data_IF_181074350841
#
_entry.id   IF_181074350841
#
_cell.length_a   1.000
_cell.length_b   1.000
_cell.length_c   1.000
_cell.angle_alpha   90.00
_cell.angle_beta   90.00
_cell.angle_gamma   90.00
#
_symmetry.space_group_name_H-M   'P 1'
#
loop_
_entity.id
_entity.type
_entity.pdbx_description
1 polymer ?
#
# COMPACT_ATOMS: atom_id res chain seq x y z
N UNK A 1 54.79 -59.14 -1.48
CA UNK A 1 55.02 -58.49 -0.08
C UNK A 1 55.65 -56.94 -0.70
N UNK A 2 54.42 -55.58 -1.42
CA UNK A 2 53.32 -54.78 -0.19
C UNK A 2 54.96 -53.94 0.45
N UNK A 3 55.49 -52.93 -0.13
CA UNK A 3 54.40 -51.96 -0.45
C UNK A 3 54.68 -50.45 -0.84
N UNK A 4 54.28 -49.99 -2.00
CA UNK A 4 54.41 -48.40 -2.06
C UNK A 4 53.80 -47.40 -1.78
N UNK A 5 54.28 -46.30 -1.17
CA UNK A 5 54.20 -45.06 -0.49
C UNK A 5 53.85 -43.81 -1.52
N UNK A 6 53.30 -44.00 -2.60
CA UNK A 6 53.13 -42.16 -3.47
C UNK A 6 52.43 -41.77 -2.57
N UNK A 7 52.72 -40.70 -2.03
CA UNK A 7 51.42 -39.30 -1.63
C UNK A 7 51.08 -38.21 -2.69
N UNK A 8 50.20 -38.84 -3.78
CA UNK A 8 49.60 -38.03 -4.62
C UNK A 8 48.69 -37.42 -3.57
N UNK A 9 48.75 -36.17 -2.74
CA UNK A 9 47.41 -35.15 -2.22
C UNK A 9 48.26 -33.46 -2.95
N UNK A 10 47.30 -33.13 -4.20
CA UNK A 10 46.86 -32.33 -4.74
C UNK A 10 46.00 -32.47 -5.56
N UNK A 11 44.66 -32.63 -4.59
CA UNK A 11 43.24 -32.87 -5.04
C UNK A 11 43.15 -31.30 -5.83
N UNK A 12 42.31 -30.73 -6.54
CA UNK A 12 41.80 -29.66 -6.79
C UNK A 12 40.46 -29.37 -6.29
N UNK A 13 40.91 -28.82 -4.73
CA UNK A 13 39.72 -28.22 -4.23
C UNK A 13 40.31 -26.48 -4.22
N UNK A 14 39.50 -26.01 -4.89
CA UNK A 14 39.83 -24.51 -4.72
C UNK A 14 39.91 -24.15 -3.52
N UNK A 15 41.16 -23.87 -2.67
CA UNK A 15 41.55 -23.22 -1.57
C UNK A 15 41.38 -21.63 -1.87
N UNK A 16 39.96 -21.11 -1.21
CA UNK A 16 40.42 -19.48 -1.50
C UNK A 16 41.39 -19.32 -0.75
N UNK A 17 42.33 -19.07 -0.82
CA UNK A 17 43.71 -18.57 -0.16
C UNK A 17 43.69 -17.22 0.69
N UNK A 18 42.67 -16.22 0.16
CA UNK A 18 42.66 -15.40 0.76
C UNK A 18 41.35 -14.93 1.79
N UNK A 19 41.57 -14.94 2.66
CA UNK A 19 39.50 -14.35 3.53
C UNK A 19 39.10 -13.29 3.00
N UNK A 20 37.81 -13.33 3.09
CA UNK A 20 37.72 -11.49 2.37
C UNK A 20 37.83 -10.68 3.50
N UNK A 21 38.84 -9.55 2.85
CA UNK A 21 39.21 -8.52 3.73
C UNK A 21 38.42 -7.34 3.22
N UNK A 22 37.47 -6.70 4.20
CA UNK A 22 36.58 -5.35 3.99
C UNK A 22 35.87 -5.41 4.60
N UNK A 23 34.64 -4.91 4.34
CA UNK A 23 33.21 -4.76 5.04
C UNK A 23 32.32 -5.76 3.93
N UNK A 24 31.23 -6.30 5.07
CA UNK A 24 30.54 -7.52 4.25
C UNK A 24 29.49 -6.32 4.35
N UNK A 25 28.12 -7.17 2.94
CA UNK A 25 27.18 -6.76 2.76
C UNK A 25 26.01 -6.20 3.72
N UNK A 26 25.43 -5.23 3.99
CA UNK A 26 24.35 -4.81 5.07
C UNK A 26 23.15 -4.40 4.61
N UNK A 27 21.95 -4.46 5.50
CA UNK A 27 20.76 -3.74 4.47
C UNK A 27 20.11 -3.38 5.49
N UNK A 28 19.08 -2.51 5.51
CA UNK A 28 17.89 -2.21 6.80
C UNK A 28 16.77 -3.09 6.57
N UNK A 29 16.62 -3.36 7.64
CA UNK A 29 14.96 -3.98 7.63
C UNK A 29 14.08 -3.78 8.58
N UNK A 30 13.01 -2.82 8.09
CA UNK A 30 12.80 -2.78 6.80
C UNK A 30 13.70 -1.31 6.07
N UNK A 31 13.69 -1.42 4.32
CA UNK A 31 14.69 -0.57 4.11
C UNK A 31 13.57 0.37 3.48
N UNK A 32 12.74 0.47 3.64
CA UNK A 32 11.49 1.60 3.48
C UNK A 32 10.52 1.36 4.58
N UNK A 33 9.87 2.61 5.13
CA UNK A 33 8.82 3.06 5.44
C UNK A 33 7.57 3.47 4.39
N UNK A 34 6.51 3.81 4.94
CA UNK A 34 5.40 3.94 3.70
C UNK A 34 4.43 5.23 4.65
N UNK A 35 3.54 5.97 4.31
CA UNK A 35 2.33 6.45 5.31
C UNK A 35 3.14 6.80 6.34
N UNK A 36 4.10 7.33 6.35
CA UNK A 36 5.14 8.55 7.42
C UNK A 36 4.47 9.72 7.74
N UNK A 37 4.42 10.55 8.61
CA UNK A 37 3.92 11.55 9.09
C UNK A 37 5.23 12.56 8.74
N UNK A 38 4.24 13.57 7.77
CA UNK A 38 5.40 14.76 6.76
C UNK A 38 6.04 15.40 7.78
N UNK A 39 7.42 15.64 6.91
CA UNK A 39 7.98 16.35 8.24
C UNK A 39 9.03 15.38 9.34
N UNK A 40 7.94 14.53 9.56
CA UNK A 40 8.81 13.33 10.79
C UNK A 40 10.05 13.33 11.04
N UNK A 41 10.56 12.96 11.73
CA UNK A 41 11.96 12.71 12.06
C UNK A 41 11.96 10.77 11.68
N UNK A 42 12.69 10.03 10.65
CA UNK A 42 12.69 8.73 10.62
C UNK A 42 14.21 8.09 10.92
N UNK A 43 14.39 7.22 11.54
CA UNK A 43 14.85 6.22 12.15
C UNK A 43 15.53 4.83 11.69
N UNK A 44 15.97 4.29 10.53
CA UNK A 44 16.41 2.78 10.56
C UNK A 44 16.48 2.08 11.52
N UNK A 45 16.41 0.78 11.06
CA UNK A 45 16.67 -0.11 12.46
C UNK A 45 18.31 -0.39 12.77
N UNK A 46 18.62 -0.91 13.40
CA UNK A 46 19.90 -1.05 14.26
C UNK A 46 20.87 -2.03 12.86
N UNK A 47 22.08 -1.79 12.09
CA UNK A 47 22.26 -2.79 11.68
C UNK A 47 24.33 -2.77 12.42
N UNK A 48 24.22 -4.14 12.54
CA UNK A 48 25.54 -4.49 13.54
C UNK A 48 26.71 -4.75 11.83
N UNK A 49 27.53 -3.84 11.99
CA UNK A 49 28.82 -3.81 10.75
C UNK A 49 29.61 -4.89 11.17
N UNK A 50 30.19 -6.04 9.96
CA UNK A 50 31.38 -6.97 10.23
C UNK A 50 32.28 -6.38 8.56
N UNK A 51 33.42 -6.21 9.76
CA UNK A 51 34.42 -5.73 9.47
C UNK A 51 35.70 -6.83 9.39
N UNK A 52 36.45 -7.64 8.47
CA UNK A 52 37.20 -8.40 8.29
C UNK A 52 38.97 -7.92 8.03
N UNK A 53 40.11 -8.20 8.16
CA UNK A 53 41.19 -8.14 7.26
C UNK A 53 42.03 -6.49 7.65
N UNK A 54 40.85 -5.54 8.48
CA UNK A 54 41.21 -3.87 8.15
C UNK A 54 40.76 -3.69 9.56
N UNK A 55 41.28 -2.89 10.15
CA UNK A 55 41.38 -1.77 11.63
C UNK A 55 40.08 -0.84 11.48
N UNK A 56 40.13 -0.87 10.45
CA UNK A 56 38.49 0.80 10.66
C UNK A 56 38.55 0.55 8.84
N UNK A 57 36.98 1.00 8.82
CA UNK A 57 36.35 1.60 7.40
C UNK A 57 36.00 2.69 7.66
N UNK A 58 35.96 3.43 6.57
CA UNK A 58 35.05 4.91 6.42
C UNK A 58 33.69 4.84 6.60
N UNK A 59 33.43 5.56 7.30
CA UNK A 59 31.72 5.81 6.32
C UNK A 59 31.28 6.91 6.31
N UNK A 60 30.21 7.13 5.75
CA UNK A 60 29.91 8.48 4.79
C UNK A 60 28.20 8.35 5.06
N UNK A 61 27.09 9.06 4.70
CA UNK A 61 25.78 9.11 4.48
C UNK A 61 25.67 10.17 3.21
N UNK A 62 24.64 10.23 2.28
CA UNK A 62 24.31 10.52 1.27
C UNK A 62 22.99 10.58 1.03
N UNK A 63 22.53 11.77 0.57
CA UNK A 63 20.83 11.49 0.59
C UNK A 63 20.57 13.10 0.68
N UNK A 64 19.03 12.85 1.08
CA UNK A 64 18.71 14.02 1.40
C UNK A 64 19.32 15.40 2.43
N UNK A 65 19.48 16.56 2.61
CA UNK A 65 20.16 17.52 3.26
C UNK A 65 20.17 17.07 4.62
N UNK A 66 19.00 15.85 5.13
CA UNK A 66 18.65 16.16 6.73
C UNK A 66 18.94 14.67 6.75
N UNK A 67 19.81 14.14 5.94
CA UNK A 67 20.42 12.49 5.86
C UNK A 67 21.28 12.59 6.99
N UNK A 68 21.90 11.65 8.10
CA UNK A 68 22.61 11.77 9.19
C UNK A 68 22.48 10.09 9.54
N UNK A 69 23.49 9.98 10.10
CA UNK A 69 23.67 8.79 10.74
C UNK A 69 24.61 8.43 12.34
N UNK A 70 24.05 7.52 12.75
CA UNK A 70 24.79 7.46 14.37
C UNK A 70 25.39 6.06 14.44
N UNK A 71 26.56 6.20 15.24
CA UNK A 71 27.74 5.26 15.70
C UNK A 71 26.81 4.49 16.89
N UNK A 72 26.84 3.40 17.74
CA UNK A 72 26.38 2.95 18.71
C UNK A 72 25.68 3.70 20.05
N UNK A 73 24.53 4.41 19.17
CA UNK A 73 24.18 5.31 19.52
C UNK A 73 24.81 6.54 19.96
N UNK A 74 25.39 6.94 19.81
CA UNK A 74 26.11 7.92 19.36
C UNK A 74 25.37 9.85 18.76
N UNK A 75 25.68 10.96 19.10
CA UNK A 75 24.93 11.76 18.59
C UNK A 75 24.87 11.57 16.56
N UNK A 76 24.05 12.07 15.80
CA UNK A 76 23.71 11.87 14.68
C UNK A 76 24.27 13.33 14.08
N UNK A 77 25.29 12.67 12.52
CA UNK A 77 25.86 13.39 12.12
C UNK A 77 25.79 13.30 10.66
N UNK A 78 26.18 14.20 9.36
CA UNK A 78 26.58 13.94 8.03
C UNK A 78 27.89 13.97 8.10
N UNK A 79 28.64 14.48 8.71
CA UNK A 79 30.27 14.59 8.45
C UNK A 79 31.06 13.08 8.28
N UNK A 80 31.82 12.73 7.69
CA UNK A 80 32.42 11.68 7.42
C UNK A 80 33.43 11.13 8.43
N UNK A 81 33.07 9.85 8.91
CA UNK A 81 33.97 9.25 9.84
C UNK A 81 34.16 7.59 9.46
N UNK A 82 34.91 7.05 10.87
CA UNK A 82 35.63 5.77 10.98
C UNK A 82 34.80 4.74 11.48
N UNK A 83 34.73 3.63 11.24
CA UNK A 83 34.08 2.94 12.12
C UNK A 83 34.69 1.25 12.32
N UNK A 84 34.67 0.36 13.31
CA UNK A 84 35.08 -0.63 13.44
C UNK A 84 34.17 -2.18 13.45
N UNK A 85 34.83 -3.28 13.55
CA UNK A 85 33.99 -4.72 13.74
C UNK A 85 33.73 -4.77 14.76
N UNK A 86 31.60 -4.91 14.68
CA UNK A 86 30.65 -4.90 15.67
C UNK A 86 30.03 -3.75 15.99
N UNK A 87 30.41 -2.65 15.11
CA UNK A 87 30.04 -1.41 15.25
C UNK A 87 28.49 -1.25 15.26
N UNK A 88 27.56 -0.63 15.58
CA UNK A 88 25.94 -0.99 15.47
C UNK A 88 25.63 0.86 14.57
N UNK A 89 25.42 1.07 13.45
CA UNK A 89 24.78 2.01 12.64
C UNK A 89 23.11 2.54 12.62
N UNK A 90 22.67 3.23 12.65
CA UNK A 90 21.10 3.91 12.49
C UNK A 90 21.70 4.70 11.60
N UNK A 91 20.61 5.08 10.67
CA UNK A 91 20.45 6.15 9.85
C UNK A 91 19.59 7.09 10.06
N UNK A 92 18.91 8.40 9.76
CA UNK A 92 17.97 9.36 10.38
C UNK A 92 17.66 10.14 9.16
N UNK A 93 16.85 10.55 8.85
CA UNK A 93 16.64 11.82 7.98
C UNK A 93 15.40 12.61 8.00
N UNK A 94 14.88 13.08 7.72
CA UNK A 94 13.32 13.82 8.18
C UNK A 94 12.45 13.17 7.00
N UNK A 95 11.50 12.96 6.92
CA UNK A 95 10.49 12.38 5.97
C UNK A 95 10.45 13.57 4.90
N UNK A 96 10.00 13.09 3.91
CA UNK A 96 9.04 14.22 2.81
C UNK A 96 8.32 15.07 3.41
N UNK A 97 7.98 16.24 3.01
CA UNK A 97 7.28 17.32 3.44
C UNK A 97 6.08 17.50 2.28
N UNK A 98 6.12 16.68 1.23
CA UNK A 98 4.98 16.66 -0.35
C UNK A 98 4.40 15.40 0.08
N UNK A 99 2.96 15.58 0.33
CA UNK A 99 2.08 14.11 -0.08
C UNK A 99 2.77 12.90 -0.71
N UNK A 100 3.08 12.01 -0.30
CA UNK A 100 3.64 10.25 -1.08
C UNK A 100 4.54 11.17 -1.53
N UNK A 101 5.11 11.85 -1.59
CA UNK A 101 7.02 12.38 -1.37
C UNK A 101 7.84 11.56 -0.87
N UNK A 102 9.42 10.65 -1.24
CA UNK A 102 9.57 10.14 -0.90
C UNK A 102 11.19 10.64 -0.18
N UNK A 103 11.67 10.26 0.70
CA UNK A 103 13.50 10.85 0.81
C UNK A 103 13.73 9.83 1.12
N UNK A 104 15.06 9.46 0.88
CA UNK A 104 16.19 8.51 0.93
C UNK A 104 17.67 8.90 1.31
N UNK A 105 18.32 8.12 2.26
CA UNK A 105 19.41 8.35 2.59
C UNK A 105 20.18 6.96 2.87
N UNK A 106 21.27 7.15 1.77
CA UNK A 106 22.47 5.89 1.22
C UNK A 106 23.53 5.94 2.03
N UNK A 107 23.53 5.29 3.32
CA UNK A 107 24.73 4.52 4.37
C UNK A 107 26.00 3.93 3.51
N UNK A 108 27.25 4.32 2.99
CA UNK A 108 28.40 4.04 2.98
C UNK A 108 29.35 3.39 4.03
N UNK A 109 29.74 2.43 3.91
CA UNK A 109 30.75 2.29 4.82
C UNK A 109 31.17 1.51 4.17
N UNK A 110 33.08 1.83 3.75
CA UNK A 110 34.32 1.31 2.92
C UNK A 110 33.75 1.47 1.34
N UNK A 111 33.52 0.19 0.80
CA UNK A 111 33.19 0.50 -0.89
C UNK A 111 31.67 -0.35 -0.64
N UNK A 112 30.67 -0.57 0.56
CA UNK A 112 29.38 -1.24 0.39
C UNK A 112 28.97 0.27 0.76
N UNK A 113 27.58 -0.22 0.73
CA UNK A 113 26.39 0.75 0.56
C UNK A 113 24.97 0.10 1.47
N UNK A 114 24.36 0.60 1.85
CA UNK A 114 22.35 0.38 2.42
C UNK A 114 22.16 1.28 1.86
N UNK A 115 20.30 1.75 1.59
CA UNK A 115 19.63 3.15 1.61
C UNK A 115 18.52 2.78 2.62
N UNK A 116 17.97 3.69 3.03
CA UNK A 116 17.40 3.40 3.65
C UNK A 116 16.03 4.85 3.59
N UNK A 117 14.95 4.38 3.02
CA UNK A 117 13.34 5.42 2.50
C UNK A 117 12.56 5.75 3.37
N UNK A 118 11.94 6.75 3.13
CA UNK A 118 10.32 6.29 3.63
C UNK A 118 9.57 7.21 2.48
N UNK A 119 8.66 7.16 2.61
CA UNK A 119 7.37 7.23 1.77
C UNK A 119 6.47 8.69 2.73
N UNK A 120 6.10 9.16 2.56
CA UNK A 120 4.88 10.60 3.17
C UNK A 120 3.42 9.99 2.69
N UNK A 121 2.72 9.65 3.56
CA UNK A 121 1.30 9.30 3.59
C UNK A 121 0.50 9.96 2.39
N UNK A 122 -0.40 9.19 1.90
CA UNK A 122 -1.72 10.09 1.36
C UNK A 122 -2.75 10.92 2.02
N UNK A 123 -3.85 10.83 1.34
CA UNK A 123 -5.02 11.24 2.17
C UNK A 123 -6.15 10.65 0.92
N UNK A 124 -7.14 10.16 2.20
CA UNK A 124 -8.35 9.62 1.51
C UNK A 124 -9.56 9.93 1.95
N UNK A 125 -10.43 9.89 1.05
CA UNK A 125 -11.78 10.30 1.73
C UNK A 125 -13.05 8.75 2.20
N UNK A 126 -13.55 9.12 3.00
CA UNK A 126 -14.61 7.72 2.74
C UNK A 126 -15.73 8.10 1.84
N UNK A 127 -16.04 6.82 1.71
CA UNK A 127 -16.89 6.43 0.37
C UNK A 127 -18.37 6.90 1.08
N UNK A 128 -19.12 7.86 0.32
CA UNK A 128 -20.67 7.93 0.92
C UNK A 128 -21.83 7.09 0.09
N UNK A 129 -22.27 6.15 1.26
CA UNK A 129 -23.38 5.18 0.88
C UNK A 129 -24.65 6.00 1.47
N UNK A 130 -25.48 5.09 0.29
CA UNK A 130 -27.49 5.32 0.24
C UNK A 130 -27.20 7.22 0.26
N UNK A 131 -26.98 7.60 -0.71
CA UNK A 131 -27.42 9.15 -1.26
C UNK A 131 -28.41 8.88 -1.86
N UNK A 132 -29.13 10.02 -1.57
CA UNK A 132 -30.23 10.40 -2.68
C UNK A 132 -29.79 10.80 -4.14
N UNK A 133 -30.87 10.09 -5.01
CA UNK A 133 -30.36 10.59 -6.43
C UNK A 133 -30.36 12.13 -6.52
N UNK A 134 -29.68 12.77 -7.84
CA UNK A 134 -29.49 14.11 -7.56
C UNK A 134 -29.57 15.23 -6.40
N UNK A 135 -28.69 14.95 -5.60
CA UNK A 135 -28.61 15.88 -4.38
C UNK A 135 -26.67 15.91 -4.37
N UNK A 136 -26.88 17.26 -3.29
CA UNK A 136 -25.49 17.34 -3.16
C UNK A 136 -25.07 16.73 -2.13
N UNK A 137 -24.08 15.92 -1.89
CA UNK A 137 -23.25 15.31 -1.33
C UNK A 137 -21.30 15.35 -0.59
N UNK A 138 -21.33 15.89 0.48
CA UNK A 138 -19.79 16.40 0.72
C UNK A 138 -19.35 15.51 1.27
N UNK A 139 -17.62 15.11 1.33
CA UNK A 139 -17.48 14.37 1.91
C UNK A 139 -16.99 14.67 3.94
N UNK A 140 -16.81 14.03 4.60
CA UNK A 140 -15.89 14.27 5.88
C UNK A 140 -14.60 15.15 5.42
N UNK A 141 -14.27 15.74 6.50
CA UNK A 141 -13.05 16.81 6.11
C UNK A 141 -11.94 15.89 6.62
N UNK A 142 -10.88 16.41 5.88
CA UNK A 142 -9.64 15.58 5.34
C UNK A 142 -8.69 16.75 5.82
N UNK A 143 -7.82 16.67 6.97
CA UNK A 143 -6.92 17.43 7.29
C UNK A 143 -5.56 17.14 6.36
N UNK A 144 -4.80 18.18 5.60
CA UNK A 144 -3.97 17.76 5.01
C UNK A 144 -2.61 17.57 5.70
N UNK A 145 -1.76 16.79 5.70
CA UNK A 145 -0.47 17.21 6.06
C UNK A 145 0.63 17.91 4.92
N UNK A 146 0.71 18.68 4.28
CA UNK A 146 2.19 19.48 4.09
C UNK A 146 2.81 20.45 3.86
N UNK A 147 3.98 20.30 3.53
CA UNK A 147 5.07 20.96 3.99
C UNK A 147 5.90 21.64 3.33
N UNK A 148 6.42 22.72 3.43
CA UNK A 148 6.90 23.99 2.82
C UNK A 148 6.06 25.23 3.01
N UNK A 149 5.10 24.82 3.79
CA UNK A 149 4.20 25.92 4.00
C UNK A 149 2.75 25.82 2.94
N UNK A 150 2.79 25.46 1.72
CA UNK A 150 1.85 25.16 0.67
C UNK A 150 2.20 24.66 -0.30
N UNK A 151 1.25 23.49 -0.65
CA UNK A 151 1.00 22.92 -2.01
C UNK A 151 -0.18 23.46 -3.01
N UNK A 152 -0.13 23.25 -4.35
CA UNK A 152 -0.91 23.42 -5.32
C UNK A 152 -2.34 22.32 -5.36
N UNK A 153 -3.52 22.35 -5.46
CA UNK A 153 -4.99 22.02 -4.89
C UNK A 153 -5.71 21.81 -6.08
N UNK A 154 -5.66 20.97 -6.68
CA UNK A 154 -7.07 20.94 -8.07
C UNK A 154 -8.21 19.98 -7.94
N UNK A 155 -9.37 20.07 -8.49
CA UNK A 155 -10.02 18.85 -8.52
C UNK A 155 -10.40 18.49 -9.75
N UNK A 156 -10.62 17.02 -10.21
CA UNK A 156 -11.30 16.35 -11.32
C UNK A 156 -12.62 15.73 -11.18
N UNK A 157 -13.39 15.38 -11.96
CA UNK A 157 -14.68 14.87 -11.95
C UNK A 157 -16.08 15.25 -12.91
N UNK A 158 -16.66 15.11 -12.28
CA UNK A 158 -18.10 15.46 -13.14
C UNK A 158 -17.83 17.01 -13.14
N UNK A 159 -19.32 17.95 -13.96
CA UNK A 159 -19.60 19.13 -14.11
C UNK A 159 -19.73 19.63 -12.45
N UNK A 160 -19.83 19.11 -11.62
CA UNK A 160 -20.41 19.25 -10.08
C UNK A 160 -19.33 19.20 -8.78
N UNK A 161 -18.14 18.79 -9.27
CA UNK A 161 -17.35 18.28 -8.62
C UNK A 161 -16.14 19.54 -8.11
N UNK A 162 -16.79 19.90 -6.63
CA UNK A 162 -15.91 21.20 -5.89
C UNK A 162 -15.22 20.85 -4.62
N UNK A 163 -13.92 21.48 -4.45
CA UNK A 163 -13.99 21.40 -3.04
C UNK A 163 -13.95 23.09 -2.04
N UNK A 164 -13.77 22.72 -0.99
CA UNK A 164 -13.91 23.84 0.05
C UNK A 164 -12.28 23.79 0.99
N UNK A 165 -11.81 24.85 1.35
CA UNK A 165 -10.75 24.82 2.15
C UNK A 165 -11.01 25.64 3.37
N UNK A 166 -10.99 24.88 4.69
CA UNK A 166 -11.29 25.46 5.97
C UNK A 166 -12.61 26.04 5.80
N UNK A 167 -13.56 25.46 5.45
CA UNK A 167 -15.02 25.72 5.08
C UNK A 167 -15.49 27.09 4.44
N UNK A 168 -14.46 27.38 3.12
CA UNK A 168 -14.87 28.62 2.38
C UNK A 168 -15.59 28.35 1.95
N UNK A 169 -15.80 29.11 0.46
CA UNK A 169 -16.74 28.94 -0.71
C UNK A 169 -16.04 27.10 -1.63
N UNK A 170 -17.03 26.77 -1.80
CA UNK A 170 -16.99 25.84 -2.84
C UNK A 170 -16.23 26.17 -4.29
N UNK A 171 -15.58 25.53 -4.94
CA UNK A 171 -14.38 25.98 -6.23
C UNK A 171 -14.12 24.76 -7.09
N UNK A 172 -14.06 24.56 -8.04
CA UNK A 172 -13.13 24.05 -9.23
C UNK A 172 -12.27 24.38 -9.74
N UNK A 173 -11.97 25.79 -9.40
CA UNK A 173 -10.81 26.51 -9.63
C UNK A 173 -9.39 25.67 -8.92
N UNK A 174 -8.45 26.08 -9.47
CA UNK A 174 -7.37 25.43 -9.29
C UNK A 174 -6.40 26.88 -7.96
N UNK A 175 -6.00 25.88 -6.86
CA UNK A 175 -5.62 27.01 -5.69
C UNK A 175 -4.32 26.41 -4.90
N UNK A 176 -4.24 26.90 -3.91
CA UNK A 176 -3.19 26.38 -2.92
C UNK A 176 -3.52 25.98 -1.55
N UNK A 177 -3.10 25.25 -0.92
CA UNK A 177 -3.47 24.66 0.46
C UNK A 177 -2.72 24.55 1.05
N UNK A 178 -2.07 24.67 2.62
CA UNK A 178 -0.86 24.54 3.50
C UNK A 178 -1.32 23.78 4.73
N UNK A 179 -0.09 23.49 5.09
CA UNK A 179 -0.31 22.56 6.37
C UNK A 179 -1.66 22.61 7.13
N UNK A 180 -2.32 21.94 7.78
CA UNK A 180 -3.24 21.42 8.29
C UNK A 180 -4.45 22.29 8.06
N UNK A 181 -4.37 22.84 6.87
CA UNK A 181 -5.96 22.51 6.15
C UNK A 181 -6.81 21.53 5.72
N UNK A 182 -8.06 21.81 6.21
CA UNK A 182 -9.18 20.73 6.25
C UNK A 182 -9.96 21.21 4.89
N UNK A 183 -9.91 19.86 3.77
CA UNK A 183 -10.58 20.27 2.84
C UNK A 183 -11.62 19.16 2.54
N UNK A 184 -12.77 19.35 1.87
CA UNK A 184 -14.07 19.02 2.02
C UNK A 184 -14.06 19.12 0.07
N UNK A 185 -14.70 17.87 -0.07
CA UNK A 185 -14.78 17.53 -1.24
C UNK A 185 -16.73 17.19 -1.51
N UNK A 186 -17.55 17.99 -2.54
CA UNK A 186 -18.80 17.88 -3.17
C UNK A 186 -18.90 17.49 -4.20
N UNK A 187 -20.17 17.37 -4.83
CA UNK A 187 -20.46 16.73 -5.70
C UNK A 187 -21.86 16.55 -6.18
N UNK A 188 -22.54 16.44 -7.36
CA UNK A 188 -23.80 15.67 -7.16
C UNK A 188 -23.86 14.29 -7.37
N UNK A 189 -24.68 13.85 -6.51
CA UNK A 189 -25.03 12.21 -6.95
C UNK A 189 -25.54 12.23 -7.96
N UNK A 190 -25.36 10.41 -8.41
CA UNK A 190 -25.37 9.71 -10.07
C UNK A 190 -27.32 10.11 -10.16
N UNK A 191 -27.88 10.24 -11.01
CA UNK A 191 -29.29 10.19 -11.15
C UNK A 191 -29.74 8.88 -10.91
N UNK A 192 -29.22 8.13 -10.96
CA UNK A 192 -29.52 6.36 -11.31
C UNK A 192 -30.00 6.45 -9.72
N UNK A 193 -31.23 5.46 -9.48
CA UNK A 193 -31.68 5.50 -8.00
C UNK A 193 -30.99 4.06 -7.70
N UNK A 194 -30.27 3.02 -7.53
CA UNK A 194 -29.73 1.87 -7.68
C UNK A 194 -28.01 1.72 -7.62
N UNK A 195 -27.36 1.78 -7.15
CA UNK A 195 -25.66 1.53 -7.25
C UNK A 195 -24.81 2.03 -7.83
N UNK A 196 -25.74 3.64 -8.82
CA UNK A 196 -24.93 4.61 -9.53
C UNK A 196 -23.84 4.63 -8.59
N UNK A 197 -22.20 5.68 -9.08
CA UNK A 197 -21.21 6.19 -8.04
C UNK A 197 -21.25 7.67 -9.23
N UNK A 198 -20.84 8.24 -8.69
CA UNK A 198 -20.15 9.64 -8.82
C UNK A 198 -18.41 9.82 -7.99
N UNK A 199 -17.74 9.92 -8.93
CA UNK A 199 -16.28 9.95 -8.38
C UNK A 199 -15.73 11.67 -8.58
N UNK A 200 -15.15 12.14 -7.43
CA UNK A 200 -14.27 13.39 -7.53
C UNK A 200 -13.27 13.04 -7.28
N UNK A 201 -12.05 13.36 -7.99
CA UNK A 201 -10.61 13.45 -7.94
C UNK A 201 -9.74 14.76 -7.23
N UNK A 202 -9.71 14.62 -5.93
CA UNK A 202 -8.77 15.97 -5.53
C UNK A 202 -7.69 15.65 -5.96
N UNK A 203 -6.77 16.55 -6.32
CA UNK A 203 -5.19 16.67 -6.50
C UNK A 203 -4.83 17.59 -5.22
N UNK A 204 -3.48 17.05 -4.99
CA UNK A 204 -2.39 18.25 -3.46
C UNK A 204 -1.17 17.68 -3.64
N UNK A 205 -0.64 18.37 -4.46
CA UNK A 205 1.02 18.32 -4.47
C UNK A 205 1.33 17.15 -5.02
N UNK A 206 0.64 16.99 -6.20
CA UNK A 206 0.52 16.01 -7.42
C UNK A 206 0.01 14.32 -6.78
N UNK A 207 -0.28 14.27 -5.65
CA UNK A 207 -1.30 13.00 -5.08
C UNK A 207 -2.64 13.53 -5.09
N UNK A 208 -3.60 12.30 -5.44
CA UNK A 208 -4.65 12.33 -5.20
C UNK A 208 -5.41 11.26 -4.64
N UNK A 209 -6.75 11.94 -4.03
CA UNK A 209 -7.69 11.09 -2.81
C UNK A 209 -8.90 11.24 -3.69
N UNK A 210 -9.76 10.22 -3.45
CA UNK A 210 -10.79 10.44 -4.48
C UNK A 210 -12.03 10.23 -3.37
N UNK A 211 -13.40 11.23 -3.72
CA UNK A 211 -14.24 10.78 -3.09
C UNK A 211 -15.06 10.01 -4.11
N UNK A 212 -16.12 9.20 -3.29
CA UNK A 212 -17.34 8.76 -4.04
C UNK A 212 -18.35 8.78 -3.49
N UNK A 213 -19.11 8.99 -4.40
CA UNK A 213 -20.63 8.85 -4.07
C UNK A 213 -21.15 7.54 -4.83
N UNK A 214 -22.13 6.72 -3.56
CA UNK A 214 -22.96 5.99 -4.71
C UNK A 214 -24.55 6.16 -3.84
N UNK A 215 -25.59 6.15 -5.22
CA UNK A 215 -27.02 5.57 -4.36
C UNK A 215 -27.30 4.63 -4.14
N UNK A 216 -28.15 4.24 -2.84
CA UNK A 216 -28.15 2.95 -2.83
C UNK A 216 -27.23 2.24 -1.63
N UNK A 217 -27.49 1.46 -1.02
CA UNK A 217 -27.08 1.24 0.37
C UNK A 217 -25.51 0.31 0.10
N UNK A 218 -24.62 0.17 -0.89
CA UNK A 218 -23.85 -0.69 -1.41
C UNK A 218 -23.05 -0.17 -2.59
N UNK A 219 -21.84 -0.47 -2.80
CA UNK A 219 -21.15 -0.32 -4.17
C UNK A 219 -20.82 -1.69 -4.77
N UNK A 220 -21.82 -1.75 -6.15
CA UNK A 220 -21.42 -3.32 -7.11
C UNK A 220 -20.17 -3.19 -7.41
N UNK A 221 -19.58 -4.44 -6.83
CA UNK A 221 -18.38 -5.00 -7.51
C UNK A 221 -18.29 -6.19 -8.59
N UNK A 222 -17.18 -6.16 -9.23
CA UNK A 222 -16.73 -7.04 -10.22
C UNK A 222 -15.33 -7.30 -9.80
N UNK A 223 -15.32 -8.78 -9.26
CA UNK A 223 -14.41 -9.62 -9.13
C UNK A 223 -13.75 -10.89 -9.77
N UNK A 224 -12.92 -10.93 -10.17
CA UNK A 224 -12.24 -12.04 -11.24
C UNK A 224 -10.82 -12.74 -10.79
N UNK A 225 -10.95 -14.21 -10.91
CA UNK A 225 -9.85 -15.22 -10.48
C UNK A 225 -9.68 -16.52 -11.87
N UNK A 226 -8.62 -17.25 -11.55
CA UNK A 226 -8.24 -18.20 -12.98
C UNK A 226 -8.26 -19.22 -12.16
N UNK A 227 -8.89 -20.46 -12.34
CA UNK A 227 -8.40 -21.64 -12.11
C UNK A 227 -8.88 -22.86 -13.18
N UNK A 228 -8.39 -23.92 -12.81
CA UNK A 228 -8.08 -25.23 -13.89
C UNK A 228 -9.36 -25.38 -13.83
N UNK A 229 -9.61 -26.25 -15.39
CA UNK A 229 -10.91 -26.94 -15.39
C UNK A 229 -11.63 -27.85 -14.39
N UNK A 230 -12.77 -27.76 -13.60
CA UNK A 230 -13.52 -28.40 -12.90
C UNK A 230 -12.60 -28.25 -11.70
N UNK A 231 -12.13 -27.29 -11.19
CA UNK A 231 -11.49 -26.85 -9.63
C UNK A 231 -12.11 -25.48 -9.39
N UNK A 232 -12.15 -25.18 -8.04
CA UNK A 232 -12.88 -24.56 -7.51
C UNK A 232 -11.45 -22.73 -8.17
N UNK A 233 -12.00 -21.59 -8.23
CA UNK A 233 -11.82 -20.06 -8.15
C UNK A 233 -11.99 -19.96 -7.30
N UNK A 234 -11.06 -19.11 -6.70
CA UNK A 234 -11.50 -18.41 -5.17
C UNK A 234 -11.29 -16.73 -5.45
N UNK A 235 -12.08 -15.92 -4.95
CA UNK A 235 -11.62 -14.21 -4.75
C UNK A 235 -11.98 -13.87 -3.49
N UNK A 236 -11.76 -12.84 -3.14
CA UNK A 236 -11.75 -11.93 -2.07
C UNK A 236 -12.42 -10.30 -2.31
N UNK A 237 -13.19 -10.32 -1.83
CA UNK A 237 -13.36 -8.78 -2.16
C UNK A 237 -13.81 -7.80 -0.89
N UNK A 238 -13.37 -6.71 -1.31
CA UNK A 238 -13.67 -5.55 0.45
C UNK A 238 -14.75 -4.88 0.18
N UNK A 239 -15.41 -5.20 0.69
CA UNK A 239 -16.80 -4.52 0.78
C UNK A 239 -17.02 -3.09 0.98
N UNK A 240 -18.17 -2.61 0.19
CA UNK A 240 -18.12 -1.28 0.17
C UNK A 240 -19.17 -0.83 0.36
N UNK A 241 -19.58 -0.43 2.13
CA UNK A 241 -21.62 -0.75 2.08
C UNK A 241 -21.58 0.19 3.13
N UNK A 242 -22.60 0.68 3.82
CA UNK A 242 -23.04 1.30 4.94
C UNK A 242 -22.88 0.55 6.09
N UNK A 243 -22.52 0.51 7.37
CA UNK A 243 -22.61 -0.94 8.49
C UNK A 243 -24.29 -1.02 8.45
N UNK A 244 -24.10 -2.30 8.78
CA UNK A 244 -26.18 -2.46 9.48
C UNK A 244 -26.19 -4.09 8.81
N UNK A 245 -27.23 -4.69 9.27
CA UNK A 245 -27.47 -5.75 8.59
C UNK A 245 -28.49 -5.70 7.11
N UNK A 246 -27.74 -6.82 6.04
CA UNK A 246 -27.86 -7.22 5.04
C UNK A 246 -28.07 -8.81 4.81
N UNK A 247 -29.60 -8.59 4.11
CA UNK A 247 -29.33 -10.24 3.35
C UNK A 247 -28.60 -10.67 2.23
N UNK A 248 -27.16 -11.14 2.44
CA UNK A 248 -26.63 -11.78 1.47
C UNK A 248 -27.18 -13.17 1.22
N UNK A 249 -27.08 -13.15 -0.34
CA UNK A 249 -27.55 -14.61 -0.83
C UNK A 249 -26.58 -14.46 -2.26
N UNK A 250 -26.91 -16.19 -2.95
CA UNK A 250 -26.32 -16.35 -4.19
C UNK A 250 -27.54 -16.52 -4.88
N UNK A 251 -26.93 -15.80 -5.94
CA UNK A 251 -28.05 -15.92 -7.29
C UNK A 251 -27.83 -16.85 -8.21
N UNK A 252 -26.60 -17.36 -8.67
CA UNK A 252 -26.00 -18.12 -9.23
C UNK A 252 -25.80 -19.81 -8.71
N UNK A 253 -26.16 -20.80 -8.85
CA UNK A 253 -26.18 -21.86 -8.65
C UNK A 253 -24.23 -22.65 -8.32
N UNK A 254 -23.97 -22.93 -7.63
CA UNK A 254 -22.51 -23.26 -7.49
C UNK A 254 -21.57 -22.64 -6.97
N UNK A 255 -22.23 -21.47 -6.81
CA UNK A 255 -21.35 -19.99 -6.20
C UNK A 255 -21.08 -20.26 -4.44
N UNK A 256 -20.39 -20.09 -3.64
CA UNK A 256 -20.83 -20.22 -2.19
C UNK A 256 -19.63 -18.64 -1.49
N UNK A 257 -19.85 -18.25 -0.49
CA UNK A 257 -19.67 -17.02 -0.08
C UNK A 257 -19.05 -17.46 1.30
N UNK A 258 -18.30 -16.74 2.03
CA UNK A 258 -18.10 -16.86 3.63
C UNK A 258 -17.22 -15.81 4.05
N UNK A 259 -17.54 -15.53 5.29
CA UNK A 259 -16.77 -14.44 5.87
C UNK A 259 -15.70 -14.12 6.84
N UNK A 260 -14.86 -15.38 6.65
CA UNK A 260 -13.96 -16.15 7.46
C UNK A 260 -12.51 -16.41 6.66
N UNK A 261 -13.23 -17.04 5.36
CA UNK A 261 -12.45 -17.77 4.35
C UNK A 261 -12.49 -19.34 4.95
N UNK A 262 -13.18 -20.10 5.45
CA UNK A 262 -13.05 -21.33 5.43
C UNK A 262 -14.31 -22.28 5.86
N UNK A 263 -15.38 -21.06 6.13
CA UNK A 263 -16.78 -21.87 6.15
C UNK A 263 -17.32 -21.42 5.16
N UNK A 264 -17.74 -22.13 3.79
CA UNK A 264 -18.25 -21.57 2.71
C UNK A 264 -19.93 -22.29 2.63
N UNK A 265 -20.36 -21.06 2.47
CA UNK A 265 -22.02 -21.46 2.43
C UNK A 265 -22.65 -20.99 1.03
N UNK A 266 -23.92 -21.25 0.24
CA UNK A 266 -24.65 -20.95 -0.35
C UNK A 266 -26.15 -20.28 -0.21
N UNK A 267 -26.05 -20.73 1.50
CA UNK A 267 -27.47 -20.17 2.19
C UNK A 267 -27.52 -18.72 2.04
N UNK A 268 -28.86 -18.44 1.98
CA UNK A 268 -29.57 -16.75 2.36
C UNK A 268 -29.11 -16.73 3.76
N UNK A 269 -28.52 -15.48 4.19
CA UNK A 269 -28.49 -15.01 5.60
C UNK A 269 -28.54 -14.02 5.81
N UNK A 270 -29.34 -13.27 6.96
CA UNK A 270 -29.52 -12.28 7.26
C UNK A 270 -28.10 -11.81 8.11
N UNK A 271 -27.14 -10.86 7.65
CA UNK A 271 -25.86 -10.42 8.56
C UNK A 271 -25.36 -9.40 8.66
N UNK A 272 -25.29 -8.86 10.02
CA UNK A 272 -24.40 -7.55 10.45
C UNK A 272 -23.06 -7.18 9.22
N UNK A 273 -23.43 -6.51 8.06
CA UNK A 273 -21.98 -6.49 7.43
C UNK A 273 -21.66 -4.96 8.04
N UNK A 274 -20.39 -4.75 7.76
CA UNK A 274 -19.54 -3.79 8.11
C UNK A 274 -18.44 -3.09 6.69
N UNK A 275 -18.43 -1.63 6.77
CA UNK A 275 -17.80 -1.15 5.96
C UNK A 275 -16.37 -1.55 5.72
N UNK A 276 -16.23 -1.85 4.65
CA UNK A 276 -13.89 -2.56 4.37
C UNK A 276 -14.21 -4.23 4.97
N UNK A 277 -15.25 -4.52 5.15
CA UNK A 277 -15.52 -6.24 5.57
C UNK A 277 -14.94 -6.95 4.46
N UNK A 278 -14.21 -8.06 4.36
CA UNK A 278 -13.40 -9.01 3.57
C UNK A 278 -14.75 -10.27 3.43
N UNK A 279 -15.02 -10.33 1.99
CA UNK A 279 -15.86 -11.38 1.73
C UNK A 279 -15.13 -12.25 0.89
N UNK A 280 -15.33 -13.41 0.72
CA UNK A 280 -14.69 -14.23 0.36
C UNK A 280 -15.62 -15.34 -0.72
N UNK A 281 -14.88 -15.53 -1.98
CA UNK A 281 -16.00 -16.17 -2.61
C UNK A 281 -15.72 -17.21 -3.10
N UNK A 282 -16.43 -18.62 -3.81
CA UNK A 282 -15.85 -19.92 -4.59
C UNK A 282 -17.11 -19.87 -5.50
N UNK A 283 -16.33 -20.36 -6.61
CA UNK A 283 -17.14 -20.99 -7.97
C UNK A 283 -16.36 -22.07 -8.48
N UNK A 284 -16.79 -22.80 -9.12
CA UNK A 284 -16.18 -23.48 -9.84
C UNK A 284 -15.96 -23.32 -11.88
N UNK A 285 -14.94 -23.84 -11.95
CA UNK A 285 -14.24 -23.21 -13.44
C UNK A 285 -14.78 -23.87 -14.54
N UNK A 286 -15.88 -23.96 -15.48
CA UNK A 286 -16.42 -24.39 -15.98
C UNK A 286 -15.24 -24.81 -17.43
N UNK A 287 -15.56 -26.77 -17.31
CA UNK A 287 -14.28 -26.45 -19.09
C UNK A 287 -15.20 -25.73 -20.67
N UNK A 288 -14.75 -25.58 -21.29
CA UNK A 288 -13.17 -25.65 -21.36
C UNK A 288 -11.94 -24.57 -20.62
N UNK A 289 -11.01 -24.85 -21.50
CA UNK A 289 -9.89 -23.66 -21.16
C UNK A 289 -10.53 -22.26 -22.01
N UNK A 290 -10.35 -20.91 -21.38
CA UNK A 290 -11.04 -19.76 -21.92
C UNK A 290 -12.46 -19.66 -21.49
N UNK A 291 -13.00 -20.45 -21.14
CA UNK A 291 -14.50 -19.92 -20.61
C UNK A 291 -14.42 -19.23 -19.66
N UNK A 292 -15.48 -18.41 -19.32
CA UNK A 292 -15.24 -17.27 -18.34
C UNK A 292 -16.96 -17.63 -17.90
N UNK A 293 -16.94 -18.15 -16.38
CA UNK A 293 -17.71 -18.85 -15.24
C UNK A 293 -18.27 -17.72 -14.40
N UNK A 294 -19.62 -16.73 -14.24
CA UNK A 294 -19.78 -15.77 -13.98
C UNK A 294 -21.27 -16.06 -12.70
N UNK A 295 -20.85 -15.99 -11.47
CA UNK A 295 -21.02 -16.29 -9.99
C UNK A 295 -21.80 -14.86 -9.15
N UNK A 296 -23.07 -14.51 -9.38
CA UNK A 296 -23.95 -13.92 -8.68
C UNK A 296 -24.29 -13.52 -7.37
N UNK A 297 -23.70 -12.61 -6.53
CA UNK A 297 -23.83 -12.67 -5.30
C UNK A 297 -24.36 -11.16 -4.76
N UNK A 298 -25.92 -11.49 -3.71
CA UNK A 298 -27.14 -10.74 -4.26
C UNK A 298 -26.73 -10.03 -2.68
N UNK A 299 -27.08 -8.96 -2.53
CA UNK A 299 -27.69 -8.16 -0.76
C UNK A 299 -28.35 -7.37 -0.76
N UNK A 300 -29.52 -7.70 0.10
CA UNK A 300 -31.03 -7.48 0.27
C UNK A 300 -31.62 -7.08 -1.41
N UNK A 301 -31.36 -8.57 -1.89
CA UNK A 301 -32.27 -9.52 -3.19
C UNK A 301 -31.11 -8.63 -4.52
N UNK A 302 -30.90 -7.59 -4.40
CA UNK A 302 -30.03 -6.59 -5.39
C UNK A 302 -28.77 -7.34 -5.74
N UNK A 303 -28.41 -7.38 -7.29
CA UNK A 303 -26.58 -7.67 -7.30
C UNK A 303 -26.06 -6.86 -7.08
N UNK A 304 -24.98 -7.54 -5.81
CA UNK A 304 -23.59 -6.33 -5.14
C UNK A 304 -22.78 -7.18 -5.82
N UNK A 305 -22.42 -8.49 -6.21
CA UNK A 305 -21.15 -8.66 -6.28
C UNK A 305 -21.35 -9.72 -7.68
N UNK A 306 -20.53 -9.64 -8.91
CA UNK A 306 -20.26 -10.37 -9.58
C UNK A 306 -18.61 -11.23 -9.68
N UNK A 307 -18.70 -12.08 -9.81
CA UNK A 307 -17.58 -13.23 -9.64
C UNK A 307 -17.36 -13.90 -11.14
N UNK A 308 -16.00 -13.61 -11.45
CA UNK A 308 -15.74 -14.25 -12.69
C UNK A 308 -14.55 -15.07 -12.75
N UNK A 309 -14.72 -16.50 -13.04
CA UNK A 309 -13.53 -17.29 -13.15
C UNK A 309 -13.30 -18.12 -14.49
N UNK A 310 -12.09 -17.43 -15.18
CA UNK A 310 -11.26 -17.70 -16.18
C UNK A 310 -10.47 -19.12 -15.97
N UNK A 311 -11.38 -20.24 -17.08
CA UNK A 311 -10.90 -21.46 -16.97
C UNK A 311 -9.78 -21.27 -17.68
N UNK A 312 -8.38 -21.95 -16.81
CA UNK A 312 -7.34 -22.43 -17.39
C UNK A 312 -6.55 -23.98 -17.78
N UNK A 313 -5.83 -23.72 -18.54
CA UNK A 313 -5.56 -25.39 -18.48
C UNK A 313 -4.49 -25.47 -17.73
#
# INVERSE_FOLDING_TARGET
>A
MLTLLGLFLSGCGGIEWFPETGVASFSFSPASEVDVAAGSTRTSSSVTLAITGIATASISVSGDASSKYSINGGSYTNAAGTVKNGDRVTVQHTASNTIGGSVSSTLTVGDKSATFSSMTGGFEFSTAFNVDPMTFVESDPVTLAVAGGSAAISISGDESSLYSINGGTFTSQAGTVNNGDQVVVMHFSADGATNTTVTSTLTVGGKSGTFVSTTGNFARETVSASASADNLGSAQVRLRILDGPYEIGVATVGGSYSLNGTDYTDETATINLVDGQTLYLQGFADPPAGTVTNYVFTLDGETAITFNITTTN
#
